data_IF_868900747976
#
_entry.id   IF_868900747976
#
_cell.length_a   1.000
_cell.length_b   1.000
_cell.length_c   1.000
_cell.angle_alpha   90.00
_cell.angle_beta   90.00
_cell.angle_gamma   90.00
#
_symmetry.space_group_name_H-M   'P 1'
#
loop_
_entity.id
_entity.type
_entity.pdbx_description
1 polymer ?
#
# COMPACT_ATOMS: atom_id res chain seq x y z
N UNK A 1 48.03 -55.09 46.74
CA UNK A 1 48.52 -54.10 46.51
C UNK A 1 47.66 -53.81 44.73
N UNK A 2 46.35 -53.38 45.20
CA UNK A 2 46.71 -51.83 44.63
C UNK A 2 47.44 -51.48 43.55
N UNK A 3 46.34 -51.23 42.15
CA UNK A 3 46.59 -50.00 41.21
C UNK A 3 45.37 -49.60 40.61
N UNK A 4 44.95 -49.00 41.23
CA UNK A 4 43.88 -47.80 40.25
C UNK A 4 43.39 -47.89 38.69
N UNK A 5 42.00 -47.96 38.44
CA UNK A 5 41.55 -48.28 37.29
C UNK A 5 41.03 -46.70 37.19
N UNK A 6 41.55 -45.50 36.63
CA UNK A 6 41.03 -44.47 36.57
C UNK A 6 40.08 -44.15 35.73
N UNK A 7 38.98 -44.19 35.95
CA UNK A 7 37.51 -44.11 35.16
C UNK A 7 37.45 -42.86 35.00
N UNK A 8 37.48 -42.22 33.72
CA UNK A 8 37.68 -40.79 33.56
C UNK A 8 36.20 -40.67 32.82
N UNK A 9 34.96 -40.39 33.57
CA UNK A 9 33.50 -40.06 33.20
C UNK A 9 33.47 -38.54 32.55
N UNK A 10 32.94 -38.75 31.14
CA UNK A 10 34.14 -38.03 30.70
C UNK A 10 31.78 -37.46 30.29
N UNK A 11 31.38 -36.75 30.95
CA UNK A 11 29.57 -36.03 31.08
C UNK A 11 30.07 -35.56 29.88
N UNK A 12 29.06 -35.58 28.61
CA UNK A 12 29.19 -34.61 27.79
C UNK A 12 28.00 -34.00 27.80
N UNK A 13 27.95 -32.89 28.81
CA UNK A 13 26.73 -32.23 28.95
C UNK A 13 26.18 -31.91 27.33
N UNK A 14 25.43 -32.81 27.18
CA UNK A 14 24.38 -32.75 25.72
C UNK A 14 23.89 -31.06 26.36
N UNK A 15 23.71 -29.79 26.23
CA UNK A 15 23.49 -28.59 25.87
C UNK A 15 22.05 -29.26 24.64
N UNK A 16 20.87 -29.56 24.68
CA UNK A 16 20.14 -29.62 23.86
C UNK A 16 19.73 -27.98 23.74
N UNK A 17 20.43 -27.29 22.78
CA UNK A 17 19.69 -26.33 22.23
C UNK A 17 18.75 -26.61 21.86
N UNK A 18 17.57 -25.86 22.57
CA UNK A 18 15.98 -26.54 21.79
C UNK A 18 16.15 -25.44 20.58
N UNK A 19 16.21 -26.14 19.98
CA UNK A 19 15.72 -25.69 18.43
C UNK A 19 14.17 -25.06 18.08
N UNK A 20 13.65 -24.03 19.26
CA UNK A 20 12.60 -23.77 18.96
C UNK A 20 12.54 -22.73 17.86
N UNK A 21 11.50 -23.60 16.64
CA UNK A 21 11.09 -23.09 15.70
C UNK A 21 10.92 -21.23 15.82
N UNK A 22 11.62 -20.80 15.27
CA UNK A 22 11.78 -19.39 15.63
C UNK A 22 11.88 -18.47 14.49
N UNK A 23 11.08 -17.41 14.43
CA UNK A 23 10.76 -16.25 13.15
C UNK A 23 11.94 -15.52 13.69
N UNK A 24 13.32 -15.16 12.72
CA UNK A 24 13.69 -13.86 12.34
C UNK A 24 13.71 -13.44 11.40
N UNK A 25 12.96 -11.45 11.51
CA UNK A 25 13.75 -10.75 10.72
C UNK A 25 14.21 -9.45 10.95
N UNK A 26 14.91 -9.21 9.98
CA UNK A 26 15.96 -7.87 10.17
C UNK A 26 15.23 -6.54 9.49
N UNK A 27 15.34 -5.70 10.30
CA UNK A 27 14.53 -4.12 10.00
C UNK A 27 14.99 -3.69 8.11
N UNK A 28 14.16 -3.86 8.01
CA UNK A 28 13.73 -3.66 5.70
C UNK A 28 14.79 -2.41 5.46
N UNK A 29 15.17 -2.51 4.88
CA UNK A 29 16.21 -1.41 3.98
C UNK A 29 15.43 -0.35 3.20
N UNK A 30 15.03 0.97 3.79
CA UNK A 30 14.05 1.92 3.29
C UNK A 30 15.29 3.02 2.31
N UNK A 31 14.40 3.40 1.00
CA UNK A 31 14.86 4.21 -0.06
C UNK A 31 13.93 5.36 -0.12
N UNK A 32 13.71 6.28 0.22
CA UNK A 32 12.62 7.56 -0.59
C UNK A 32 11.80 7.52 0.61
N UNK A 33 12.04 7.24 1.87
CA UNK A 33 11.24 7.00 3.30
C UNK A 33 12.41 7.93 4.13
N UNK A 34 11.77 8.40 5.37
CA UNK A 34 12.69 8.52 6.28
C UNK A 34 13.07 7.30 6.56
N UNK A 35 14.31 7.30 7.96
CA UNK A 35 14.41 5.93 8.68
C UNK A 35 12.99 5.56 9.74
N UNK A 36 12.75 6.58 10.11
CA UNK A 36 11.37 6.83 11.38
C UNK A 36 10.41 6.40 10.35
N UNK A 37 10.32 6.46 9.45
CA UNK A 37 8.90 6.34 9.22
C UNK A 37 9.19 4.34 8.14
N UNK A 38 10.46 4.20 8.02
CA UNK A 38 11.03 2.78 7.24
C UNK A 38 10.78 2.07 9.06
N UNK A 39 11.23 2.19 10.09
CA UNK A 39 11.47 1.66 11.11
C UNK A 39 9.72 1.83 11.75
N UNK A 40 8.99 2.47 11.52
CA UNK A 40 7.83 2.34 11.68
C UNK A 40 6.62 1.83 11.01
N UNK A 41 6.78 1.55 9.59
CA UNK A 41 6.22 0.84 8.96
C UNK A 41 6.78 -1.03 9.28
N UNK A 42 7.49 -1.15 9.65
CA UNK A 42 8.30 -2.02 10.05
C UNK A 42 7.84 -2.55 10.96
N UNK A 43 7.92 -1.96 11.77
CA UNK A 43 7.13 -2.63 13.42
C UNK A 43 5.39 -2.81 12.97
N UNK A 44 4.74 -2.01 12.41
CA UNK A 44 3.32 -2.66 11.89
C UNK A 44 3.75 -3.43 11.45
N UNK A 45 4.46 -4.08 10.63
CA UNK A 45 4.63 -5.27 9.79
C UNK A 45 4.91 -6.43 10.68
N UNK A 46 5.97 -6.13 11.30
CA UNK A 46 6.68 -6.74 12.83
C UNK A 46 5.11 -7.43 14.29
N UNK A 47 4.27 -6.51 13.98
CA UNK A 47 3.38 -6.66 15.17
C UNK A 47 2.78 -7.56 14.86
N UNK A 48 2.10 -7.50 13.04
CA UNK A 48 1.17 -8.13 12.54
C UNK A 48 2.21 -9.75 12.58
N UNK A 49 2.78 -9.89 11.93
CA UNK A 49 3.84 -11.24 11.82
C UNK A 49 3.81 -12.07 13.32
N UNK A 50 3.77 -11.43 14.23
CA UNK A 50 4.20 -12.00 15.76
C UNK A 50 2.36 -12.78 16.10
N UNK A 51 1.23 -11.92 15.65
CA UNK A 51 -0.03 -12.26 15.22
C UNK A 51 -0.33 -13.69 14.87
N UNK A 52 0.70 -13.44 13.51
CA UNK A 52 0.41 -14.57 12.12
C UNK A 52 1.62 -15.31 12.37
N UNK A 53 2.15 -15.27 13.16
CA UNK A 53 3.03 -16.74 13.66
C UNK A 53 2.94 -17.57 14.74
N UNK A 54 3.07 -18.75 14.67
CA UNK A 54 2.65 -19.99 15.48
C UNK A 54 4.70 -20.07 16.59
N UNK A 55 5.14 -19.31 16.06
CA UNK A 55 6.31 -19.43 16.16
C UNK A 55 6.93 -18.67 17.00
N UNK A 56 7.23 -18.46 18.39
CA UNK A 56 8.22 -17.05 19.11
C UNK A 56 9.00 -16.20 17.91
N UNK A 57 9.10 -15.14 17.69
CA UNK A 57 9.45 -14.10 16.92
C UNK A 57 10.87 -13.67 17.32
N UNK A 58 12.06 -13.79 17.06
CA UNK A 58 13.57 -13.40 17.70
C UNK A 58 13.14 -11.74 17.91
N UNK A 59 14.17 -11.40 19.02
CA UNK A 59 14.38 -9.68 19.30
C UNK A 59 15.10 -9.20 18.35
N UNK A 60 14.82 -7.88 18.29
CA UNK A 60 15.19 -7.16 16.80
C UNK A 60 16.85 -7.06 17.19
N UNK A 61 16.66 -6.81 18.67
CA UNK A 61 19.02 -6.70 18.82
C UNK A 61 19.23 -8.11 18.48
N UNK A 62 18.63 -9.22 19.09
CA UNK A 62 19.65 -10.59 18.99
C UNK A 62 19.55 -10.94 17.55
N UNK A 63 18.67 -10.56 16.34
CA UNK A 63 18.69 -10.39 15.04
C UNK A 63 19.44 -9.54 14.30
N UNK A 64 19.35 -8.18 15.06
CA UNK A 64 21.05 -7.08 14.40
C UNK A 64 21.99 -7.40 14.80
N UNK A 65 22.04 -7.96 16.25
CA UNK A 65 23.52 -8.52 16.60
C UNK A 65 24.12 -9.68 15.43
N UNK A 66 23.53 -10.43 15.54
CA UNK A 66 23.62 -12.24 14.52
C UNK A 66 23.48 -11.40 12.81
N UNK A 67 23.09 -10.61 12.48
CA UNK A 67 23.53 -9.80 10.97
C UNK A 67 24.66 -9.31 10.99
N UNK A 68 25.13 -8.78 11.92
CA UNK A 68 25.67 -7.87 11.90
C UNK A 68 27.31 -8.15 11.97
N UNK A 69 27.47 -9.27 12.37
CA UNK A 69 28.53 -9.92 13.09
C UNK A 69 28.77 -10.99 12.14
N UNK A 70 28.31 -10.97 10.82
CA UNK A 70 28.30 -11.19 9.07
C UNK A 70 28.96 -10.46 8.65
N UNK A 71 30.43 -10.81 8.99
CA UNK A 71 31.32 -9.75 7.49
C UNK A 71 31.04 -9.70 6.60
N UNK A 72 30.06 -8.97 6.03
CA UNK A 72 29.36 -8.69 4.89
C UNK A 72 29.84 -7.81 4.27
N UNK A 73 30.17 -8.12 2.71
CA UNK A 73 31.22 -7.08 2.26
C UNK A 73 29.78 -5.79 1.51
N UNK A 74 28.16 -5.63 1.83
CA UNK A 74 27.47 -4.69 1.57
C UNK A 74 26.20 -5.15 2.43
N UNK A 75 26.09 -3.79 2.90
CA UNK A 75 25.25 -3.20 3.86
C UNK A 75 23.96 -4.10 4.08
N UNK A 76 23.33 -4.63 3.02
CA UNK A 76 22.20 -5.16 2.61
C UNK A 76 21.74 -6.31 2.55
N UNK A 77 21.39 -7.22 4.04
CA UNK A 77 21.07 -8.51 3.86
C UNK A 77 19.43 -8.75 3.39
N UNK A 78 19.76 -8.52 2.13
CA UNK A 78 18.42 -9.28 1.17
C UNK A 78 18.89 -9.94 -0.31
N UNK A 79 20.60 -10.07 0.00
CA UNK A 79 21.10 -10.79 -1.58
C UNK A 79 21.22 -12.59 -0.84
N UNK A 80 21.30 -13.37 -1.66
CA UNK A 80 20.75 -14.81 -1.43
C UNK A 80 22.58 -14.86 -0.36
N UNK A 81 23.46 -14.60 -0.64
CA UNK A 81 24.52 -15.26 0.54
C UNK A 81 24.32 -14.65 1.63
N UNK A 82 23.62 -13.12 1.78
CA UNK A 82 23.47 -12.87 3.23
C UNK A 82 22.09 -13.63 4.40
N UNK A 83 20.91 -13.71 3.30
CA UNK A 83 19.97 -14.19 3.66
C UNK A 83 20.25 -15.66 4.44
N UNK A 84 20.40 -16.57 3.51
CA UNK A 84 21.04 -17.91 4.46
C UNK A 84 22.03 -18.16 4.92
N UNK A 85 23.04 -16.80 5.35
CA UNK A 85 24.43 -17.07 6.50
C UNK A 85 23.50 -15.91 7.33
N UNK A 86 22.45 -15.21 7.60
CA UNK A 86 21.80 -14.57 8.69
C UNK A 86 20.52 -15.66 9.34
N UNK A 87 20.20 -16.55 8.23
CA UNK A 87 18.90 -17.75 8.74
C UNK A 87 20.32 -18.25 9.57
N UNK A 88 21.19 -19.19 9.64
CA UNK A 88 22.13 -19.83 9.88
C UNK A 88 22.04 -18.96 11.53
N UNK A 89 23.13 -18.08 11.50
CA UNK A 89 23.62 -17.14 12.04
C UNK A 89 22.26 -17.10 13.07
N UNK A 90 21.66 -16.98 13.18
CA UNK A 90 20.02 -16.42 14.20
C UNK A 90 19.60 -18.08 14.64
N UNK A 91 20.02 -19.20 13.60
CA UNK A 91 19.32 -20.36 14.08
C UNK A 91 18.08 -20.46 14.24
N UNK A 92 17.42 -19.47 13.27
CA UNK A 92 15.88 -19.67 12.79
C UNK A 92 15.47 -20.94 11.47
N UNK A 93 14.28 -21.04 12.21
CA UNK A 93 13.89 -21.87 11.28
C UNK A 93 13.24 -21.07 9.88
N UNK A 94 13.09 -19.84 10.28
CA UNK A 94 12.66 -19.09 9.25
C UNK A 94 13.14 -17.69 9.47
N UNK A 95 13.87 -16.72 8.35
CA UNK A 95 14.43 -15.51 8.44
C UNK A 95 13.99 -14.99 7.07
N UNK A 96 13.61 -13.83 7.48
CA UNK A 96 12.91 -12.74 6.71
C UNK A 96 13.65 -11.32 6.25
N UNK A 97 13.80 -11.04 5.39
CA UNK A 97 14.68 -9.37 5.19
C UNK A 97 13.95 -9.07 3.92
N UNK A 98 14.15 -7.52 4.15
CA UNK A 98 13.57 -6.91 2.66
C UNK A 98 13.22 -5.18 2.23
N UNK A 99 12.82 -4.70 1.49
CA UNK A 99 13.00 -3.36 0.76
C UNK A 99 11.64 -2.83 1.34
N UNK A 100 11.67 -1.27 1.55
CA UNK A 100 10.30 -0.38 1.51
C UNK A 100 10.86 0.53 0.50
N UNK A 101 10.19 0.93 -0.48
CA UNK A 101 11.02 1.55 -1.39
C UNK A 101 9.55 2.67 -1.23
N UNK A 102 9.58 4.12 -1.37
CA UNK A 102 8.18 5.20 -1.84
C UNK A 102 9.22 5.90 -2.62
N UNK A 103 8.38 5.99 -4.32
CA UNK A 103 8.79 6.56 -5.15
C UNK A 103 7.53 6.72 -6.18
N UNK A 104 7.65 7.93 -6.60
CA UNK A 104 6.39 8.28 -7.61
C UNK A 104 5.52 8.19 -6.94
N UNK A 105 5.04 8.47 -5.34
CA UNK A 105 3.99 9.00 -5.07
C UNK A 105 3.19 7.16 -4.58
N UNK A 106 4.20 5.85 -4.73
CA UNK A 106 4.04 4.43 -4.58
C UNK A 106 4.52 4.04 -3.99
N UNK A 107 4.22 3.29 -2.48
CA UNK A 107 4.60 2.51 -1.88
C UNK A 107 5.01 1.01 -2.47
N UNK A 108 6.53 0.60 -2.24
CA UNK A 108 6.68 -0.95 -2.59
C UNK A 108 7.48 -1.60 -1.91
N UNK A 109 6.93 -2.43 -1.24
CA UNK A 109 7.68 -3.53 -0.50
C UNK A 109 8.55 -4.89 -1.43
N UNK A 110 9.10 -5.07 -1.01
CA UNK A 110 9.88 -6.32 -1.58
C UNK A 110 10.09 -7.60 0.00
N UNK A 111 9.78 -8.41 0.43
CA UNK A 111 10.48 -9.20 1.73
C UNK A 111 10.54 -10.70 0.82
N UNK A 112 12.11 -11.22 1.51
CA UNK A 112 12.32 -12.29 0.85
C UNK A 112 12.69 -13.43 2.34
N UNK A 113 12.19 -14.22 2.01
CA UNK A 113 11.63 -15.41 3.24
C UNK A 113 12.37 -16.35 2.58
N UNK A 114 13.31 -17.14 3.51
CA UNK A 114 14.46 -18.27 3.52
C UNK A 114 13.90 -19.45 4.91
N UNK A 115 13.45 -20.54 4.49
CA UNK A 115 12.81 -21.30 5.50
C UNK A 115 13.63 -22.77 5.41
N UNK A 116 13.99 -23.35 7.08
CA UNK A 116 14.76 -24.60 7.27
C UNK A 116 13.90 -25.42 6.58
N UNK A 117 12.64 -25.78 6.03
CA UNK A 117 11.67 -26.51 5.51
C UNK A 117 12.19 -26.75 3.75
N UNK A 118 12.37 -25.95 3.74
CA UNK A 118 13.07 -25.47 1.88
C UNK A 118 14.44 -24.71 1.49
N UNK A 119 15.39 -25.94 2.17
CA UNK A 119 16.59 -25.55 2.30
C UNK A 119 17.24 -25.13 1.07
N UNK A 120 17.89 -23.58 0.70
CA UNK A 120 18.63 -23.52 -0.33
C UNK A 120 18.00 -22.40 -1.53
N UNK A 121 16.61 -22.64 -1.25
CA UNK A 121 15.34 -21.51 -1.93
C UNK A 121 15.11 -20.57 -0.97
N UNK A 122 15.24 -19.22 -1.89
CA UNK A 122 14.09 -18.65 -0.84
C UNK A 122 12.99 -17.96 -2.11
N UNK A 123 11.95 -17.27 -1.26
CA UNK A 123 10.50 -17.08 -1.81
C UNK A 123 10.32 -15.46 -1.17
N UNK A 124 10.23 -14.64 -2.46
CA UNK A 124 9.78 -13.36 -2.33
C UNK A 124 8.32 -12.96 -2.46
N UNK A 125 7.90 -12.11 -1.43
CA UNK A 125 6.96 -11.77 -1.63
C UNK A 125 7.11 -10.06 -2.19
N UNK A 126 6.03 -9.44 -2.99
CA UNK A 126 6.08 -8.10 -3.53
C UNK A 126 4.53 -7.39 -3.35
N UNK A 127 4.28 -5.74 -2.75
CA UNK A 127 3.33 -5.18 -2.49
C UNK A 127 3.67 -3.72 -3.30
N UNK A 128 2.62 -3.14 -4.55
CA UNK A 128 3.07 -2.12 -4.67
C UNK A 128 1.83 -1.38 -4.19
N UNK A 129 1.82 -0.47 -3.59
CA UNK A 129 0.63 0.51 -3.26
C UNK A 129 0.38 2.19 -3.87
N UNK A 130 -0.60 2.34 -4.29
CA UNK A 130 -0.89 3.88 -4.58
C UNK A 130 -2.49 4.00 -3.84
N UNK A 131 -1.62 5.05 -2.72
CA UNK A 131 -2.87 5.72 -1.78
C UNK A 131 -2.25 5.93 -0.25
N UNK A 132 -2.98 6.19 0.61
CA UNK A 132 -2.30 7.05 1.73
C UNK A 132 -1.27 5.61 2.78
N UNK A 133 -0.74 6.31 3.55
CA UNK A 133 -0.13 5.54 4.50
C UNK A 133 -0.73 4.34 5.61
N UNK A 134 -1.96 4.59 5.48
CA UNK A 134 -2.96 4.04 6.55
C UNK A 134 -3.28 2.39 5.79
N UNK A 135 -3.73 2.66 4.54
CA UNK A 135 -3.88 1.52 3.32
C UNK A 135 -2.42 0.66 3.33
N UNK A 136 -1.34 1.41 2.97
CA UNK A 136 -0.42 0.66 3.18
C UNK A 136 0.51 -0.17 4.17
N UNK A 137 0.13 0.45 5.56
CA UNK A 137 -0.04 -0.71 6.55
C UNK A 137 -0.40 -1.86 6.90
N UNK A 138 -1.86 -1.26 5.84
CA UNK A 138 -2.81 -2.59 6.09
C UNK A 138 -2.40 -3.42 5.30
N UNK A 139 -1.90 -3.39 4.17
CA UNK A 139 -0.78 -4.10 2.84
C UNK A 139 0.25 -4.61 3.66
N UNK A 140 0.94 -4.24 4.30
CA UNK A 140 1.87 -4.69 5.01
C UNK A 140 1.33 -6.03 6.48
N UNK A 141 0.90 -5.59 6.86
CA UNK A 141 -0.37 -6.35 7.74
C UNK A 141 -1.04 -7.85 6.69
N UNK A 142 -1.52 -7.58 6.30
CA UNK A 142 -2.03 -8.75 5.20
C UNK A 142 -0.68 -9.50 4.21
N UNK A 143 0.47 -8.66 4.42
CA UNK A 143 1.76 -9.37 3.71
C UNK A 143 1.81 -10.22 4.47
N UNK A 144 2.16 -10.31 5.74
CA UNK A 144 2.99 -10.89 7.11
C UNK A 144 1.91 -12.22 7.08
N UNK A 145 0.46 -12.41 7.51
CA UNK A 145 -0.50 -13.31 7.30
C UNK A 145 0.13 -14.43 6.10
N UNK A 146 0.05 -13.38 4.46
CA UNK A 146 0.73 -14.43 3.51
C UNK A 146 2.20 -15.30 3.78
N UNK A 147 2.83 -13.98 4.27
CA UNK A 147 4.22 -14.78 4.21
C UNK A 147 4.73 -16.16 5.45
N UNK A 148 3.23 -16.16 6.59
CA UNK A 148 2.87 -17.35 7.33
C UNK A 148 2.46 -18.42 6.46
N UNK A 149 1.60 -17.78 5.54
CA UNK A 149 1.19 -19.03 5.10
C UNK A 149 -0.71 -18.91 5.05
N UNK A 150 -0.86 -18.08 6.40
CA UNK A 150 -2.46 -18.42 7.02
C UNK A 150 -3.01 -17.35 6.25
N UNK A 151 -4.47 -17.72 6.64
CA UNK A 151 -5.81 -16.98 6.09
C UNK A 151 -5.50 -15.48 6.80
N UNK A 152 -6.09 -14.65 5.89
CA UNK A 152 -5.85 -13.13 6.31
C UNK A 152 -7.24 -13.15 6.85
N UNK A 153 -6.95 -12.33 8.41
CA UNK A 153 -7.83 -12.34 9.91
C UNK A 153 -9.62 -11.29 8.89
N UNK A 154 -10.59 -11.50 9.06
CA UNK A 154 -11.48 -10.54 8.21
C UNK A 154 -11.39 -9.33 8.59
N UNK A 155 -11.22 -8.73 9.88
CA UNK A 155 -10.62 -7.19 10.46
C UNK A 155 -9.64 -6.56 9.62
N UNK A 156 -8.42 -7.62 8.77
CA UNK A 156 -7.42 -6.36 7.95
C UNK A 156 -8.28 -6.54 6.95
N UNK A 157 -9.03 -7.74 6.04
CA UNK A 157 -9.85 -7.30 4.87
C UNK A 157 -11.10 -6.17 5.36
N UNK A 158 -11.64 -5.99 6.20
CA UNK A 158 -12.44 -4.55 6.01
C UNK A 158 -11.59 -3.23 6.11
N UNK A 159 -10.25 -3.32 6.55
CA UNK A 159 -9.69 -2.24 6.80
C UNK A 159 -8.80 -1.92 5.48
N UNK A 160 -9.14 -2.84 4.65
CA UNK A 160 -8.15 -2.54 3.21
C UNK A 160 -9.03 -2.06 2.45
N UNK A 161 -8.28 -0.57 2.18
CA UNK A 161 -8.53 0.57 1.08
C UNK A 161 -8.31 0.16 -0.27
N UNK A 162 -8.55 0.59 -1.13
CA UNK A 162 -8.65 -0.21 -2.92
C UNK A 162 -7.49 0.75 -3.25
N UNK A 163 -6.03 -0.16 -3.72
CA UNK A 163 -5.24 0.58 -4.57
C UNK A 163 -5.50 1.21 -5.39
N UNK A 164 -5.42 2.87 -5.63
CA UNK A 164 -5.70 3.58 -6.62
C UNK A 164 -5.40 3.03 -7.90
N UNK A 165 -4.09 2.94 -8.44
CA UNK A 165 -3.39 1.72 -9.18
C UNK A 165 -4.79 0.97 -9.88
N UNK A 166 -4.90 -0.23 -9.06
CA UNK A 166 -5.83 -1.16 -9.14
C UNK A 166 -7.19 -0.57 -9.43
N UNK A 167 -7.71 0.65 -8.91
CA UNK A 167 -8.94 0.74 -9.28
C UNK A 167 -8.97 1.36 -10.44
N UNK A 168 -8.05 2.50 -10.89
CA UNK A 168 -7.73 2.97 -12.50
C UNK A 168 -7.85 1.81 -13.45
N UNK A 169 -6.67 0.40 -13.01
CA UNK A 169 -6.44 -0.96 -13.94
C UNK A 169 -7.98 -1.16 -13.92
N UNK A 170 -8.21 -1.68 -12.72
CA UNK A 170 -9.87 -2.40 -13.02
C UNK A 170 -11.04 -1.54 -13.91
N UNK A 171 -11.15 -0.24 -13.65
CA UNK A 171 -11.77 0.96 -14.43
C UNK A 171 -11.78 1.03 -15.84
N UNK A 172 -10.36 0.60 -15.96
CA UNK A 172 -9.77 0.57 -17.18
C UNK A 172 -10.09 -0.81 -18.14
N UNK A 173 -9.62 -1.61 -17.44
CA UNK A 173 -9.68 -3.34 -18.31
C UNK A 173 -11.07 -3.34 -17.72
N UNK A 174 -12.30 -2.71 -17.35
CA UNK A 174 -13.27 -2.97 -17.53
C UNK A 174 -14.07 -2.17 -18.35
N UNK A 175 -14.75 -2.48 -19.68
CA UNK A 175 -15.58 -2.05 -20.52
C UNK A 175 -16.47 -1.12 -20.22
N UNK A 176 -17.54 -1.72 -19.30
CA UNK A 176 -18.82 -0.91 -18.40
C UNK A 176 -18.36 -0.40 -17.60
N UNK A 177 -17.38 -0.43 -16.73
CA UNK A 177 -16.90 0.64 -15.64
C UNK A 177 -16.13 1.97 -16.53
N UNK A 178 -15.63 1.87 -17.46
CA UNK A 178 -15.18 2.75 -18.16
C UNK A 178 -16.46 3.70 -18.54
N UNK A 179 -17.24 2.70 -19.65
CA UNK A 179 -18.82 3.45 -19.91
C UNK A 179 -19.16 4.27 -19.04
N UNK A 180 -19.31 3.60 -17.41
CA UNK A 180 -19.82 4.05 -16.06
C UNK A 180 -19.44 5.88 -15.96
N UNK A 181 -17.86 5.66 -15.91
CA UNK A 181 -17.53 6.85 -15.64
C UNK A 181 -17.31 8.02 -16.83
N UNK A 182 -17.48 7.48 -18.10
CA UNK A 182 -18.15 8.13 -19.21
C UNK A 182 -19.04 9.16 -18.97
N UNK A 183 -20.11 8.31 -18.87
CA UNK A 183 -21.65 8.27 -18.79
C UNK A 183 -22.05 9.21 -17.39
N UNK A 184 -21.14 8.63 -15.99
CA UNK A 184 -21.38 9.07 -15.45
C UNK A 184 -20.87 10.81 -15.00
N UNK A 185 -19.75 11.55 -15.84
CA UNK A 185 -18.74 12.89 -15.87
C UNK A 185 -19.95 13.69 -17.12
N UNK A 186 -20.55 12.80 -18.03
CA UNK A 186 -21.20 13.77 -19.26
C UNK A 186 -22.81 13.58 -18.34
N UNK A 187 -23.20 12.54 -17.59
CA UNK A 187 -24.67 13.17 -16.85
C UNK A 187 -24.41 14.27 -15.84
N UNK A 188 -23.00 14.44 -15.49
CA UNK A 188 -22.58 15.74 -14.09
C UNK A 188 -23.04 17.42 -14.71
N UNK A 189 -22.15 16.92 -16.02
CA UNK A 189 -21.89 18.22 -17.10
C UNK A 189 -23.28 18.57 -17.39
N UNK A 190 -24.16 17.74 -17.96
CA UNK A 190 -25.63 18.02 -18.33
C UNK A 190 -26.44 18.88 -17.51
N UNK A 191 -26.20 17.73 -16.04
CA UNK A 191 -26.86 18.20 -15.22
C UNK A 191 -26.84 19.59 -14.68
N UNK A 192 -25.36 20.04 -14.14
CA UNK A 192 -24.60 21.58 -14.24
C UNK A 192 -25.02 22.26 -15.12
N UNK A 193 -24.81 22.12 -16.65
CA UNK A 193 -25.86 23.32 -17.65
C UNK A 193 -26.85 23.26 -17.05
N UNK A 194 -28.03 22.57 -16.97
CA UNK A 194 -29.13 22.68 -16.66
C UNK A 194 -29.89 23.37 -15.68
N UNK A 195 -29.25 23.13 -14.71
CA UNK A 195 -28.67 24.28 -13.24
C UNK A 195 -28.28 26.14 -13.31
N UNK A 196 -27.42 25.95 -14.33
CA UNK A 196 -26.90 27.28 -14.24
C UNK A 196 -27.36 27.75 -15.70
N UNK A 197 -28.37 27.31 -16.16
CA UNK A 197 -28.90 28.14 -17.40
C UNK A 197 -29.88 29.03 -17.05
N UNK A 198 -30.82 27.38 -15.87
CA UNK A 198 -32.03 28.53 -14.83
C UNK A 198 -31.61 29.48 -14.35
N UNK A 199 -30.34 29.14 -13.47
CA UNK A 199 -30.37 30.19 -12.40
C UNK A 199 -30.03 31.67 -13.33
N UNK A 200 -29.04 31.34 -14.36
CA UNK A 200 -29.01 32.73 -15.28
C UNK A 200 -30.28 33.19 -15.65
N UNK A 201 -31.55 32.56 -16.03
CA UNK A 201 -32.76 32.80 -16.37
C UNK A 201 -33.42 33.26 -15.57
N UNK A 202 -33.57 32.76 -14.20
CA UNK A 202 -33.82 33.93 -12.94
C UNK A 202 -33.28 34.66 -12.45
N UNK A 203 -32.32 35.06 -12.75
CA UNK A 203 -31.34 35.98 -12.45
C UNK A 203 -31.68 37.37 -13.70
N UNK A 204 -32.27 36.71 -14.61
CA UNK A 204 -32.74 37.60 -15.68
C UNK A 204 -34.19 38.51 -15.20
N UNK A 205 -34.94 37.12 -14.84
CA UNK A 205 -35.66 37.59 -14.29
C UNK A 205 -36.28 38.77 -13.35
N UNK A 206 -35.02 38.60 -12.50
CA UNK A 206 -34.97 40.03 -11.26
C UNK A 206 -34.57 41.35 -11.72
N UNK A 207 -33.72 40.78 -13.03
CA UNK A 207 -33.10 42.59 -13.37
C UNK A 207 -34.61 43.07 -14.04
N UNK A 208 -35.33 42.43 -14.70
CA UNK A 208 -36.17 43.08 -15.46
C UNK A 208 -37.37 43.38 -14.04
N UNK A 209 -37.77 42.98 -13.23
CA UNK A 209 -38.42 43.08 -11.94
C UNK A 209 -38.18 44.36 -11.51
N UNK A 210 -37.13 44.82 -11.53
CA UNK A 210 -35.80 45.39 -10.72
C UNK A 210 -36.22 47.04 -11.49
N UNK A 211 -36.65 48.31 -10.32
CA UNK A 211 -36.92 49.30 -11.04
C UNK A 211 -35.47 50.11 -11.68
N UNK A 212 -35.67 50.83 -12.45
CA UNK A 212 -34.40 50.97 -12.90
C UNK A 212 -33.24 52.03 -12.52
N UNK A 213 -34.01 52.61 -11.31
CA UNK A 213 -32.67 53.31 -10.42
C UNK A 213 -31.78 52.25 -9.74
N UNK A 214 -32.45 51.15 -9.34
CA UNK A 214 -31.61 49.82 -8.56
C UNK A 214 -30.22 49.49 -9.43
N UNK A 215 -29.42 50.53 -9.78
CA UNK A 215 -28.25 49.96 -10.09
C UNK A 215 -27.18 49.18 -9.47
N UNK A 216 -27.76 48.63 -8.54
CA UNK A 216 -26.91 47.90 -7.31
C UNK A 216 -27.58 46.57 -7.32
N UNK A 217 -28.75 46.59 -7.31
CA UNK A 217 -29.50 45.13 -7.28
C UNK A 217 -29.48 44.81 -8.97
N UNK A 218 -29.04 45.33 -9.94
CA UNK A 218 -29.15 45.16 -11.42
C UNK A 218 -27.61 44.54 -11.72
N UNK A 219 -26.54 45.40 -11.13
CA UNK A 219 -25.72 45.08 -11.19
C UNK A 219 -25.17 43.77 -10.79
N UNK A 220 -25.69 43.43 -9.38
CA UNK A 220 -25.65 42.19 -8.81
C UNK A 220 -25.97 40.81 -9.85
N UNK A 221 -27.18 41.12 -10.30
CA UNK A 221 -28.01 40.30 -11.00
C UNK A 221 -27.66 39.69 -12.25
N UNK A 222 -26.92 40.70 -13.00
CA UNK A 222 -26.18 40.91 -13.89
C UNK A 222 -24.44 39.66 -14.24
N UNK A 223 -23.96 40.11 -12.88
CA UNK A 223 -22.75 39.64 -12.70
C UNK A 223 -22.91 37.98 -12.37
N UNK A 224 -24.42 37.52 -11.39
CA UNK A 224 -24.77 36.68 -11.35
C UNK A 224 -25.24 35.77 -12.21
N UNK A 225 -26.24 36.09 -13.65
CA UNK A 225 -26.30 35.88 -14.79
C UNK A 225 -25.40 35.38 -15.80
N UNK A 226 -24.24 36.33 -15.23
CA UNK A 226 -22.95 36.27 -15.94
C UNK A 226 -22.17 34.58 -16.01
N UNK A 227 -22.09 34.91 -15.00
CA UNK A 227 -21.52 34.21 -13.79
C UNK A 227 -21.98 32.47 -14.40
N UNK A 228 -23.15 32.76 -14.10
CA UNK A 228 -24.13 31.55 -14.39
C UNK A 228 -23.88 30.67 -15.99
N UNK A 229 -24.13 31.68 -16.68
CA UNK A 229 -23.97 31.41 -17.92
C UNK A 229 -22.40 30.89 -18.86
N UNK A 230 -21.81 31.47 -17.76
CA UNK A 230 -20.33 30.93 -17.58
C UNK A 230 -20.23 29.54 -17.46
N UNK A 231 -20.30 29.14 -16.37
CA UNK A 231 -20.38 28.16 -15.54
C UNK A 231 -20.80 27.08 -16.57
N UNK A 232 -22.56 27.32 -17.23
CA UNK A 232 -22.86 26.32 -18.17
C UNK A 232 -22.26 26.06 -19.45
N UNK A 233 -21.48 27.14 -19.98
CA UNK A 233 -20.92 26.97 -20.90
C UNK A 233 -19.31 25.94 -20.76
N UNK A 234 -18.69 26.09 -19.48
CA UNK A 234 -17.96 25.58 -19.30
C UNK A 234 -18.45 23.49 -19.02
N UNK A 235 -19.76 23.67 -18.45
CA UNK A 235 -20.06 22.37 -18.13
C UNK A 235 -20.56 21.66 -19.31
N UNK A 236 -21.00 22.25 -20.62
CA UNK A 236 -21.42 21.60 -21.94
C UNK A 236 -19.87 21.52 -22.24
N UNK A 237 -18.68 22.43 -22.32
CA UNK A 237 -17.72 21.90 -23.01
C UNK A 237 -16.88 20.47 -22.17
N UNK A 238 -17.36 20.10 -20.99
CA UNK A 238 -16.89 19.07 -20.04
C UNK A 238 -17.54 17.95 -20.71
N UNK A 239 -18.94 18.28 -20.69
CA UNK A 239 -19.82 16.90 -21.10
C UNK A 239 -19.08 16.49 -22.51
N UNK A 240 -19.46 17.93 -23.53
CA UNK A 240 -18.98 17.59 -25.03
C UNK A 240 -17.40 16.41 -24.82
N UNK A 241 -16.45 17.18 -24.11
CA UNK A 241 -14.91 16.62 -24.45
C UNK A 241 -15.12 15.41 -23.80
N UNK A 242 -16.15 14.91 -22.53
CA UNK A 242 -15.93 13.42 -21.89
C UNK A 242 -16.58 12.39 -23.41
N UNK A 243 -17.71 13.13 -23.91
CA UNK A 243 -18.74 12.19 -24.91
C UNK A 243 -17.25 11.93 -26.03
N UNK A 244 -17.13 12.70 -26.70
CA UNK A 244 -16.06 12.36 -27.37
C UNK A 244 -14.41 11.64 -27.32
N UNK A 245 -14.05 11.79 -25.85
CA UNK A 245 -13.48 10.93 -25.25
C UNK A 245 -13.74 9.43 -25.56
N UNK A 246 -15.06 9.29 -25.29
CA UNK A 246 -15.25 8.27 -24.98
C UNK A 246 -16.00 7.38 -26.21
N UNK A 247 -16.09 8.32 -27.39
CA UNK A 247 -16.63 7.53 -28.72
C UNK A 247 -15.22 7.23 -29.54
N UNK A 248 -14.00 7.73 -29.45
CA UNK A 248 -12.47 7.70 -29.88
C UNK A 248 -12.08 6.62 -28.88
N UNK A 249 -12.30 6.69 -27.52
CA UNK A 249 -11.92 5.70 -26.75
C UNK A 249 -12.31 4.26 -26.97
N UNK A 250 -13.07 4.07 -27.91
CA UNK A 250 -13.89 3.00 -27.83
C UNK A 250 -14.93 2.43 -26.63
N UNK A 251 -15.36 3.07 -26.27
CA UNK A 251 -16.04 3.03 -24.82
C UNK A 251 -17.34 2.82 -25.13
N UNK A 252 -17.81 3.26 -26.07
CA UNK A 252 -19.62 2.84 -26.57
C UNK A 252 -19.78 2.15 -27.35
N UNK A 253 -18.43 1.41 -28.02
CA UNK A 253 -18.75 0.09 -28.95
C UNK A 253 -18.64 -1.26 -28.25
N UNK A 254 -19.59 -2.40 -28.62
CA UNK A 254 -19.94 -3.49 -28.12
C UNK A 254 -19.15 -4.44 -28.21
#
# INVERSE_FOLDING_TARGET
>A
MRKLINTLFLVSTFVLAQEGQSVASVQFDGSGLSELETRTLYNYFLGELEKASDDPLQSQESVGQAVSALALETESCFKKDCLFAAQDATGSSMFLAGTLKFSKEKYRVKVYKVDSSNPGKSKTYRIRYKGDSDGFITELEILAWKIMGKEVPGRLMGKRKPNQETFFEKIAENPWAQRGAVLGVAGLGVSSYLKNTRGAQESQDRIDALPAYDTAGIKAHTDSRDGAKSTASLSLGVTVVSLVYGYFAGVFTE
#
